data_IF_533082988930
#
_entry.id   IF_533082988930
#
_cell.length_a   1.000
_cell.length_b   1.000
_cell.length_c   1.000
_cell.angle_alpha   90.00
_cell.angle_beta   90.00
_cell.angle_gamma   90.00
#
_symmetry.space_group_name_H-M   'P 1'
#
loop_
_entity.id
_entity.type
_entity.pdbx_description
1 polymer ?
#
# COMPACT_ATOMS: atom_id res chain seq x y z
N UNK A 1 24.20 4.00 -26.93
CA UNK A 1 24.34 5.57 -26.97
C UNK A 1 23.08 6.16 -27.48
N UNK A 2 22.14 6.29 -27.18
CA UNK A 2 21.02 7.32 -27.78
C UNK A 2 20.56 8.40 -26.75
N UNK A 3 21.24 9.34 -26.56
CA UNK A 3 20.73 10.22 -25.46
C UNK A 3 19.76 11.33 -26.13
N UNK A 4 18.25 10.57 -25.77
CA UNK A 4 17.42 11.77 -25.86
C UNK A 4 16.88 11.94 -24.58
N UNK A 5 16.95 13.43 -24.24
CA UNK A 5 16.72 14.20 -23.19
C UNK A 5 15.81 14.01 -22.49
N UNK A 6 15.06 12.93 -22.29
CA UNK A 6 13.61 12.74 -21.11
C UNK A 6 14.33 11.78 -20.55
N UNK A 7 14.48 12.14 -18.88
CA UNK A 7 14.57 11.22 -18.01
C UNK A 7 13.77 10.69 -17.73
N UNK A 8 13.57 9.33 -18.46
CA UNK A 8 12.67 8.34 -18.57
C UNK A 8 12.88 7.84 -17.39
N UNK A 9 12.54 8.28 -16.16
CA UNK A 9 12.50 7.33 -14.62
C UNK A 9 11.56 6.22 -14.91
N UNK A 10 11.86 5.05 -14.56
CA UNK A 10 10.73 3.97 -14.18
C UNK A 10 9.86 4.31 -12.70
N UNK A 11 9.53 5.70 -12.65
CA UNK A 11 8.43 5.45 -11.79
C UNK A 11 7.54 5.44 -11.67
N UNK A 12 6.12 4.92 -10.54
CA UNK A 12 5.49 4.32 -10.63
C UNK A 12 5.52 2.61 -10.18
N UNK A 13 4.67 1.96 -10.60
CA UNK A 13 4.67 0.21 -10.12
C UNK A 13 4.91 -0.29 -11.78
N UNK A 14 6.04 -0.95 -11.34
CA UNK A 14 6.33 -1.78 -12.50
C UNK A 14 6.42 -3.30 -12.09
N UNK A 15 6.37 -4.35 -13.51
CA UNK A 15 6.35 -5.47 -13.09
C UNK A 15 7.90 -5.81 -13.62
N UNK A 16 8.99 -6.56 -13.10
CA UNK A 16 10.21 -6.64 -13.26
C UNK A 16 10.93 -8.51 -13.12
N UNK A 17 11.41 -8.94 -14.16
CA UNK A 17 11.73 -9.93 -13.81
C UNK A 17 13.32 -9.95 -13.82
N UNK A 18 13.68 -10.29 -12.59
CA UNK A 18 15.04 -10.40 -12.27
C UNK A 18 15.94 -11.59 -12.51
N UNK A 19 17.03 -10.99 -13.47
CA UNK A 19 17.90 -12.30 -13.86
C UNK A 19 18.44 -13.18 -13.00
N UNK A 20 18.55 -13.06 -11.61
CA UNK A 20 19.28 -12.81 -10.26
C UNK A 20 18.09 -13.21 -9.45
N UNK A 21 18.73 -13.97 -8.12
CA UNK A 21 17.71 -13.84 -6.81
C UNK A 21 18.24 -12.86 -6.30
N UNK A 22 16.55 -11.38 -5.65
CA UNK A 22 17.54 -10.37 -4.50
C UNK A 22 16.59 -10.53 -3.46
N UNK A 23 17.30 -10.39 -2.15
CA UNK A 23 16.37 -10.11 -1.03
C UNK A 23 16.07 -11.12 -0.74
N UNK A 24 16.38 -12.25 -1.06
CA UNK A 24 15.96 -13.57 -0.59
C UNK A 24 15.16 -14.34 -1.18
N UNK A 25 14.38 -13.34 -2.51
CA UNK A 25 13.58 -13.60 -3.45
C UNK A 25 14.32 -14.71 -4.65
N UNK A 26 13.36 -15.51 -5.42
CA UNK A 26 14.04 -16.45 -6.65
C UNK A 26 14.39 -15.38 -7.74
N UNK A 27 15.18 -16.00 -8.68
CA UNK A 27 15.42 -15.60 -9.72
C UNK A 27 14.19 -15.78 -10.74
N UNK A 28 14.45 -15.39 -11.88
CA UNK A 28 13.37 -15.51 -12.71
C UNK A 28 11.74 -15.30 -12.40
N UNK A 29 11.61 -14.50 -11.46
CA UNK A 29 10.01 -14.61 -10.78
C UNK A 29 9.80 -12.85 -11.08
N UNK A 30 8.50 -12.74 -11.70
CA UNK A 30 7.90 -11.48 -11.52
C UNK A 30 7.90 -10.60 -10.19
N UNK A 31 8.13 -9.61 -10.37
CA UNK A 31 7.99 -8.73 -9.04
C UNK A 31 7.52 -6.79 -9.34
N UNK A 32 6.40 -7.10 -8.85
CA UNK A 32 5.55 -5.88 -8.48
C UNK A 32 6.41 -4.59 -7.81
N UNK A 33 7.40 -4.19 -8.49
CA UNK A 33 8.12 -3.01 -7.49
C UNK A 33 7.51 -1.59 -7.93
N UNK A 34 7.98 -0.51 -7.18
CA UNK A 34 7.27 1.00 -7.64
C UNK A 34 8.47 1.67 -6.85
N UNK A 35 8.68 2.83 -7.93
CA UNK A 35 9.52 3.61 -7.48
C UNK A 35 8.83 4.92 -6.85
N UNK A 36 8.87 5.20 -6.46
CA UNK A 36 8.15 6.61 -5.61
C UNK A 36 8.93 7.85 -5.46
N UNK A 37 8.47 8.73 -5.80
CA UNK A 37 8.69 10.29 -5.31
C UNK A 37 7.50 11.29 -4.30
N UNK A 38 6.91 10.60 -4.28
CA UNK A 38 5.32 11.08 -3.13
C UNK A 38 6.28 10.88 -2.09
N UNK A 39 5.43 11.70 -0.93
CA UNK A 39 5.96 12.00 0.34
C UNK A 39 5.38 10.98 0.99
N UNK A 40 6.18 9.99 1.64
CA UNK A 40 5.93 8.65 2.38
C UNK A 40 5.00 8.62 3.09
N UNK A 41 4.52 9.87 3.75
CA UNK A 41 3.82 9.71 4.97
C UNK A 41 2.10 10.25 4.42
N UNK A 42 1.97 11.50 3.35
CA UNK A 42 0.55 12.02 3.66
C UNK A 42 0.09 11.41 1.80
N UNK A 43 1.25 11.00 0.89
CA UNK A 43 1.07 10.31 -0.44
C UNK A 43 0.75 9.22 -0.81
N UNK A 44 0.09 8.58 -1.15
CA UNK A 44 -0.09 7.79 -2.40
C UNK A 44 0.47 7.25 -3.97
N UNK A 45 1.60 6.33 -4.27
CA UNK A 45 1.89 6.59 -5.54
C UNK A 45 1.00 5.40 -6.45
N UNK A 46 0.07 6.18 -7.56
CA UNK A 46 -0.09 5.54 -8.44
C UNK A 46 0.94 4.89 -9.22
N UNK A 47 -0.04 3.55 -10.29
CA UNK A 47 0.91 2.76 -10.82
C UNK A 47 1.48 3.44 -11.78
N UNK A 48 0.95 4.76 -12.86
CA UNK A 48 1.89 5.48 -13.32
C UNK A 48 3.08 6.56 -12.65
N UNK A 49 2.61 6.51 -11.48
CA UNK A 49 3.66 6.96 -10.60
C UNK A 49 3.18 8.65 -10.05
N UNK A 50 1.94 9.00 -10.67
CA UNK A 50 1.74 10.01 -9.83
C UNK A 50 1.27 9.91 -8.80
N UNK A 51 1.23 11.34 -7.86
CA UNK A 51 1.03 10.72 -6.42
C UNK A 51 -0.05 12.06 -6.26
N UNK A 52 -1.06 11.07 -5.31
CA UNK A 52 -2.33 11.81 -4.61
C UNK A 52 -2.53 11.73 -3.06
N UNK A 53 -3.42 12.32 -2.35
CA UNK A 53 -3.37 12.02 -0.60
C UNK A 53 -3.81 10.69 -0.76
N UNK A 54 -3.11 10.30 0.53
CA UNK A 54 -3.33 9.19 0.98
C UNK A 54 -4.71 9.03 1.75
N UNK A 55 -5.57 9.91 1.86
CA UNK A 55 -7.07 9.95 2.35
C UNK A 55 -7.97 9.64 1.07
N UNK A 56 -7.28 9.82 -0.20
CA UNK A 56 -8.15 9.91 -1.46
C UNK A 56 -8.36 8.08 -2.12
N UNK A 57 -7.05 7.61 -1.50
CA UNK A 57 -7.54 5.78 -1.48
C UNK A 57 -8.62 5.23 -1.40
N UNK A 58 -9.27 4.19 -2.39
CA UNK A 58 -10.31 3.53 -1.53
C UNK A 58 -11.34 4.50 -1.46
N UNK A 59 -11.64 6.09 -1.54
CA UNK A 59 -12.95 6.23 -1.60
C UNK A 59 -13.71 6.47 -2.69
N UNK A 60 -13.98 5.29 -3.18
CA UNK A 60 -14.87 5.02 -4.37
C UNK A 60 -14.80 6.38 -5.58
N UNK A 61 -13.59 6.94 -5.46
CA UNK A 61 -13.76 8.09 -6.55
C UNK A 61 -12.37 8.21 -7.47
N UNK A 62 -12.22 8.20 -9.02
CA UNK A 62 -11.03 7.78 -9.45
C UNK A 62 -10.02 9.20 -9.20
N UNK A 63 -9.13 8.94 -8.73
CA UNK A 63 -8.13 10.17 -8.72
C UNK A 63 -6.60 9.68 -9.36
N UNK A 64 -6.50 8.74 -9.48
CA UNK A 64 -5.48 8.33 -10.36
C UNK A 64 -5.49 8.42 -11.67
N UNK A 65 -5.13 8.70 -12.38
CA UNK A 65 -5.16 8.69 -13.66
C UNK A 65 -5.08 7.32 -14.51
N UNK A 66 -4.57 6.52 -13.81
CA UNK A 66 -4.52 5.17 -14.24
C UNK A 66 -5.81 4.08 -13.38
N UNK A 67 -6.32 4.61 -12.46
CA UNK A 67 -7.85 4.50 -11.78
C UNK A 67 -7.19 3.47 -10.58
N UNK A 68 -5.35 3.50 -10.34
CA UNK A 68 -4.84 2.43 -9.61
C UNK A 68 -5.10 2.47 -7.85
N UNK A 69 -5.66 3.91 -7.35
CA UNK A 69 -5.85 4.23 -5.96
C UNK A 69 -7.30 3.51 -5.73
N UNK A 70 -8.06 3.09 -6.85
CA UNK A 70 -9.43 2.88 -6.40
C UNK A 70 -9.49 0.99 -6.78
N UNK A 71 -8.02 0.17 -7.25
CA UNK A 71 -7.90 -0.90 -7.06
C UNK A 71 -7.50 -1.72 -5.82
N UNK A 72 -7.50 -3.04 -5.74
CA UNK A 72 -7.81 -3.75 -4.45
C UNK A 72 -8.20 -3.66 -3.17
N UNK A 73 -9.36 -2.43 -3.50
CA UNK A 73 -9.90 -2.06 -2.40
C UNK A 73 -10.72 -3.27 -1.23
N UNK A 74 -10.43 -3.81 -0.79
CA UNK A 74 -10.73 -4.60 0.78
C UNK A 74 -11.96 -3.86 1.54
N UNK A 75 -12.78 -3.88 1.15
CA UNK A 75 -14.04 -3.67 1.96
C UNK A 75 -13.89 -4.15 3.24
N UNK A 76 -13.76 -3.93 4.61
CA UNK A 76 -13.70 -4.31 5.60
C UNK A 76 -15.33 -4.42 6.07
N UNK A 77 -16.25 -5.53 5.96
CA UNK A 77 -17.22 -5.73 6.32
C UNK A 77 -17.34 -5.77 8.02
N UNK A 78 -17.44 -4.66 8.14
CA UNK A 78 -17.77 -4.59 10.10
C UNK A 78 -19.03 -5.45 10.29
N UNK A 79 -18.89 -6.46 11.30
CA UNK A 79 -20.23 -7.22 11.55
C UNK A 79 -21.31 -6.13 11.91
N UNK A 80 -22.33 -6.75 12.10
CA UNK A 80 -23.72 -5.92 12.77
C UNK A 80 -23.61 -5.68 14.09
N UNK A 81 -23.50 -4.72 14.09
CA UNK A 81 -23.27 -4.40 15.54
C UNK A 81 -21.56 -3.91 16.04
N UNK A 82 -21.14 -3.40 15.00
CA UNK A 82 -19.66 -2.88 15.59
C UNK A 82 -19.95 -1.17 15.62
N UNK A 83 -19.06 -0.76 16.69
CA UNK A 83 -19.53 0.36 17.52
C UNK A 83 -17.88 0.93 17.00
N UNK A 84 -17.47 1.93 16.40
CA UNK A 84 -16.06 2.14 15.90
C UNK A 84 -15.50 3.00 17.47
N UNK A 85 -16.27 3.15 18.18
CA UNK A 85 -15.92 4.18 19.31
C UNK A 85 -15.98 3.17 20.80
N UNK A 86 -16.36 1.95 20.62
CA UNK A 86 -16.02 0.66 21.77
C UNK A 86 -15.06 -0.32 20.96
N UNK A 87 -14.19 -0.62 22.10
CA UNK A 87 -12.93 -1.57 21.64
C UNK A 87 -14.08 -2.94 21.19
N UNK A 88 -13.33 -3.52 20.20
CA UNK A 88 -14.10 -4.95 20.12
C UNK A 88 -14.29 -5.77 21.29
N UNK A 89 -15.38 -6.97 21.16
CA UNK A 89 -15.93 -7.86 22.14
C UNK A 89 -14.48 -8.52 22.65
N UNK A 90 -14.63 -8.77 24.00
CA UNK A 90 -13.47 -9.60 24.35
C UNK A 90 -14.12 -11.05 23.61
N UNK A 91 -13.12 -11.78 23.28
CA UNK A 91 -13.44 -13.67 22.19
C UNK A 91 -13.87 -14.28 23.52
N UNK A 92 -13.62 -14.06 24.91
CA UNK A 92 -14.52 -14.87 26.29
C UNK A 92 -14.84 -14.11 27.15
N UNK A 93 -16.13 -14.56 27.93
CA UNK A 93 -17.06 -13.74 28.54
C UNK A 93 -16.39 -13.58 29.95
N UNK A 94 -16.40 -12.73 30.57
CA UNK A 94 -15.28 -12.30 31.78
C UNK A 94 -13.85 -12.44 31.19
N UNK A 95 -13.43 -12.21 29.67
CA UNK A 95 -12.01 -11.99 30.15
C UNK A 95 -11.41 -10.38 29.81
N UNK A 96 -10.38 -10.28 29.56
CA UNK A 96 -9.79 -8.96 29.50
C UNK A 96 -9.11 -9.24 27.64
N UNK A 97 -10.06 -8.09 27.11
CA UNK A 97 -9.32 -7.70 25.60
C UNK A 97 -7.54 -8.14 26.22
N UNK A 98 -6.83 -8.89 25.28
CA UNK A 98 -5.74 -8.75 25.39
C UNK A 98 -4.80 -7.99 24.47
N UNK A 99 -4.63 -6.82 24.96
CA UNK A 99 -3.96 -5.66 24.19
C UNK A 99 -2.20 -6.08 24.24
N UNK A 100 -1.61 -5.76 23.24
CA UNK A 100 -0.04 -5.95 23.23
C UNK A 100 0.58 -4.68 23.31
N UNK A 101 1.50 -4.10 23.84
CA UNK A 101 2.01 -3.31 23.36
C UNK A 101 3.79 -3.26 22.82
N UNK A 102 4.20 -2.57 22.03
CA UNK A 102 5.31 -3.26 21.58
C UNK A 102 6.16 -1.65 21.72
N UNK A 103 7.00 -1.51 22.57
CA UNK A 103 7.70 -0.01 23.15
C UNK A 103 9.20 -0.93 22.40
N UNK A 104 9.75 0.17 20.91
CA UNK A 104 10.61 0.46 20.51
C UNK A 104 11.78 1.52 21.26
N UNK A 105 12.52 1.03 22.37
CA UNK A 105 12.85 2.17 22.68
C UNK A 105 14.32 2.49 22.08
N UNK A 106 14.80 3.88 22.00
CA UNK A 106 16.15 4.38 21.05
C UNK A 106 16.50 5.64 21.54
#
# INVERSE_FOLDING_TARGET
>A
MKDDGSLDFPIGRHEWVFSHGFCGREKMVSHSLALSQCAKNDEFTCDDGTCIQINMVCDRRVQCPDGSDELDCSTVDLPRGYQSTLPPPSLSVNSPLPVYLNITLR
#
